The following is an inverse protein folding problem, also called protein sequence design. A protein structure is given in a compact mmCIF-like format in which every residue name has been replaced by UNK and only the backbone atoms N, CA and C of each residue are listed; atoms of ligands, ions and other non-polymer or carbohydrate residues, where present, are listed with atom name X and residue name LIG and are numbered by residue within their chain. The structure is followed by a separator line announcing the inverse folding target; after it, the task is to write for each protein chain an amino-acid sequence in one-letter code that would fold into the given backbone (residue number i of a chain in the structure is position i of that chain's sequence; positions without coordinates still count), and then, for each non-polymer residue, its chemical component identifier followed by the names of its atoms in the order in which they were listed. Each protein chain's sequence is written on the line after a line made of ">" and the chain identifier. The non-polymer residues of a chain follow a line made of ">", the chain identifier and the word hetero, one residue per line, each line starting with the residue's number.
data_IF_199844154071
#
_entry.id   IF_199844154071
#
_cell.length_a   1.000
_cell.length_b   1.000
_cell.length_c   1.000
_cell.angle_alpha   90.00
_cell.angle_beta   90.00
_cell.angle_gamma   90.00
#
_symmetry.space_group_name_H-M   'P 1'
#
loop_
_entity.id
_entity.type
_entity.pdbx_description
1 polymer ?
#
# COMPACT_ATOMS: atom_id res chain seq x y z
N UNK A 1 39.52 51.42 -15.43
CA UNK A 1 40.41 51.34 -14.25
C UNK A 1 39.06 50.86 -13.22
N UNK A 2 39.31 49.47 -12.15
CA UNK A 2 40.38 48.63 -12.00
C UNK A 2 39.69 47.19 -11.78
N UNK A 3 39.41 46.15 -12.29
CA UNK A 3 39.01 44.88 -11.56
C UNK A 3 39.65 45.16 -10.19
N UNK A 4 38.92 44.58 -9.02
CA UNK A 4 39.54 44.18 -7.79
C UNK A 4 39.13 42.77 -7.72
N UNK A 5 39.83 41.86 -8.47
CA UNK A 5 39.79 40.11 -7.89
C UNK A 5 39.93 40.17 -6.15
N UNK A 6 39.29 39.46 -5.56
CA UNK A 6 40.31 38.64 -4.38
C UNK A 6 39.91 37.68 -4.53
N UNK A 7 41.23 36.68 -4.43
CA UNK A 7 41.64 35.39 -4.61
C UNK A 7 42.26 34.56 -3.34
N UNK A 8 41.89 33.85 -2.65
CA UNK A 8 42.67 33.50 -1.43
C UNK A 8 41.05 32.70 0.26
N UNK A 9 41.26 31.42 -0.01
CA UNK A 9 41.48 30.64 0.96
C UNK A 9 40.15 29.98 1.76
N UNK A 10 39.55 29.04 1.72
CA UNK A 10 39.59 27.62 2.34
C UNK A 10 39.22 28.22 4.13
N UNK A 11 38.36 27.92 4.27
CA UNK A 11 38.07 27.53 5.66
C UNK A 11 36.46 26.54 5.20
N UNK A 12 36.54 25.23 5.41
CA UNK A 12 35.02 24.83 5.70
C UNK A 12 34.23 24.49 7.10
N UNK A 13 34.04 25.28 7.01
CA UNK A 13 33.05 25.28 8.34
C UNK A 13 32.05 24.84 7.82
N UNK A 14 31.52 23.54 7.56
CA UNK A 14 29.86 22.72 7.30
C UNK A 14 28.97 23.50 8.47
N UNK A 15 28.34 24.86 8.57
CA UNK A 15 27.43 25.22 9.08
C UNK A 15 26.21 24.58 8.00
N UNK A 16 25.50 23.47 8.20
CA UNK A 16 24.91 22.75 7.28
C UNK A 16 23.30 24.09 8.02
N UNK A 17 23.20 24.97 7.53
CA UNK A 17 21.42 25.92 7.50
C UNK A 17 21.04 25.62 6.15
N UNK A 18 20.66 24.54 5.95
CA UNK A 18 19.46 24.47 4.75
C UNK A 18 18.53 23.67 5.49
N UNK A 19 16.89 23.75 4.91
CA UNK A 19 16.59 25.00 4.50
C UNK A 19 15.00 24.56 5.13
N UNK A 20 14.37 25.51 6.14
CA UNK A 20 12.96 25.26 6.26
C UNK A 20 12.63 26.30 5.42
N UNK A 21 11.84 26.07 4.17
CA UNK A 21 10.78 26.23 3.41
C UNK A 21 9.42 26.05 4.45
N UNK A 22 8.61 27.04 4.68
CA UNK A 22 7.48 27.07 5.27
C UNK A 22 6.64 25.14 4.21
N UNK A 23 6.78 24.54 4.76
CA UNK A 23 5.74 23.43 4.40
C UNK A 23 4.34 24.22 5.31
N UNK A 24 3.70 24.34 4.28
CA UNK A 24 2.11 25.18 5.61
C UNK A 24 1.69 23.56 6.06
N UNK A 25 1.91 23.96 7.10
CA UNK A 25 1.48 22.90 7.83
C UNK A 25 -0.33 22.94 8.19
N UNK A 26 -0.63 22.44 6.83
CA UNK A 26 -2.22 22.66 7.34
C UNK A 26 -2.53 22.04 8.17
N UNK A 27 -3.69 23.08 8.84
CA UNK A 27 -4.08 23.40 10.01
C UNK A 27 -4.71 22.09 10.53
N UNK A 28 -5.04 21.14 11.67
CA UNK A 28 -5.68 19.75 12.03
C UNK A 28 -6.87 20.46 12.04
N UNK A 29 -7.47 19.41 11.03
CA UNK A 29 -9.01 19.02 10.99
C UNK A 29 -9.70 17.88 11.99
N UNK A 30 -9.80 18.77 13.01
CA UNK A 30 -10.04 17.64 14.11
C UNK A 30 -11.22 16.53 14.47
N UNK A 31 -12.09 17.09 13.18
CA UNK A 31 -13.53 16.74 12.83
C UNK A 31 -13.11 15.16 11.84
N UNK A 32 -11.92 15.28 10.83
CA UNK A 32 -11.38 14.17 10.41
C UNK A 32 -11.24 12.88 11.02
N UNK A 33 -11.24 12.85 12.46
CA UNK A 33 -11.03 11.76 13.38
C UNK A 33 -12.06 11.35 13.93
N UNK A 34 -13.69 11.73 13.72
CA UNK A 34 -14.62 11.60 13.63
C UNK A 34 -15.83 10.93 12.54
N UNK A 35 -15.21 10.32 11.55
CA UNK A 35 -15.83 9.76 10.90
C UNK A 35 -16.56 8.84 10.99
N UNK A 36 -17.75 8.89 10.25
CA UNK A 36 -18.94 8.02 10.41
C UNK A 36 -18.04 6.10 9.39
N UNK A 37 -17.86 6.79 8.41
CA UNK A 37 -17.62 5.56 7.53
C UNK A 37 -15.98 6.07 7.56
N UNK A 38 -14.86 4.60 8.17
CA UNK A 38 -13.36 5.32 8.55
C UNK A 38 -12.70 4.85 7.21
N UNK A 39 -13.69 4.14 6.14
CA UNK A 39 -12.80 3.41 5.05
C UNK A 39 -12.54 4.53 3.93
N UNK A 40 -14.49 4.69 3.46
CA UNK A 40 -13.93 5.85 2.63
C UNK A 40 -13.99 7.40 3.00
N UNK A 41 -13.98 7.75 4.46
CA UNK A 41 -13.88 9.15 5.40
C UNK A 41 -15.35 9.94 4.84
N UNK A 42 -15.63 9.27 5.10
CA UNK A 42 -17.28 10.23 4.86
C UNK A 42 -17.34 10.66 3.43
N UNK A 43 -16.83 10.22 2.03
CA UNK A 43 -17.23 10.50 1.04
C UNK A 43 -18.74 10.36 0.70
N UNK A 44 -19.23 12.03 0.29
CA UNK A 44 -20.76 12.29 -0.28
C UNK A 44 -20.99 11.29 -1.17
N UNK A 45 -21.08 10.16 -1.15
CA UNK A 45 -21.90 8.99 -1.88
C UNK A 45 -22.94 8.63 -1.78
N UNK A 46 -24.34 8.43 -2.66
CA UNK A 46 -25.49 8.23 -2.18
C UNK A 46 -25.23 6.29 -1.57
N UNK A 47 -25.54 6.38 -1.04
CA UNK A 47 -26.15 4.66 -0.20
C UNK A 47 -26.85 3.83 -1.16
N UNK A 48 -27.27 3.83 -2.44
CA UNK A 48 -28.13 3.37 -3.50
C UNK A 48 -27.07 3.12 -4.30
N UNK A 49 -25.65 4.03 -4.62
CA UNK A 49 -24.90 4.35 -5.75
C UNK A 49 -23.93 2.91 -5.03
N UNK A 50 -23.69 2.78 -3.29
CA UNK A 50 -22.78 1.52 -2.78
C UNK A 50 -23.28 0.01 -2.87
N UNK A 51 -24.40 0.37 -3.26
CA UNK A 51 -24.93 -1.30 -2.68
C UNK A 51 -24.15 -2.56 -3.92
N UNK A 52 -23.94 -1.81 -5.01
CA UNK A 52 -22.92 -2.98 -5.79
C UNK A 52 -21.43 -3.48 -5.24
N UNK A 53 -21.44 -2.84 -4.45
CA UNK A 53 -19.57 -2.53 -4.29
C UNK A 53 -19.93 -3.31 -2.62
N UNK A 54 -21.01 -3.72 -1.99
CA UNK A 54 -21.42 -4.16 -0.59
C UNK A 54 -20.13 -5.20 -0.24
N UNK A 55 -20.35 -5.96 -1.13
CA UNK A 55 -19.47 -7.44 -1.19
C UNK A 55 -18.01 -7.23 -0.05
N UNK A 56 -17.29 -6.13 -1.33
CA UNK A 56 -16.07 -5.77 -0.51
C UNK A 56 -15.91 -5.03 0.42
N UNK A 57 -16.70 -3.47 0.06
CA UNK A 57 -16.81 -2.31 0.89
C UNK A 57 -17.08 -3.24 3.23
N UNK A 58 -17.65 -3.92 2.61
CA UNK A 58 -18.26 -4.39 4.24
C UNK A 58 -17.44 -4.87 5.00
N UNK A 59 -16.22 -6.15 4.40
CA UNK A 59 -14.75 -6.32 4.97
C UNK A 59 -14.04 -5.29 5.00
N UNK A 60 -13.92 -4.53 3.54
CA UNK A 60 -12.49 -3.50 4.15
C UNK A 60 -13.08 -2.46 4.66
N UNK A 61 -14.63 -2.42 5.62
CA UNK A 61 -15.12 -1.36 6.68
C UNK A 61 -14.51 -2.09 8.23
N UNK A 62 -14.68 -2.92 8.19
CA UNK A 62 -14.61 -3.96 9.18
C UNK A 62 -12.80 -3.92 9.42
N UNK A 63 -12.01 -4.01 8.46
CA UNK A 63 -10.95 -4.04 8.24
C UNK A 63 -10.50 -2.78 9.10
N UNK A 64 -10.54 -1.61 9.14
CA UNK A 64 -10.37 -0.04 9.47
C UNK A 64 -10.69 -0.30 10.84
N UNK A 65 -11.69 -1.21 11.34
CA UNK A 65 -12.14 -0.81 13.08
C UNK A 65 -11.01 -2.33 13.60
N UNK A 66 -10.71 -3.36 13.11
CA UNK A 66 -9.63 -4.33 13.33
C UNK A 66 -8.18 -4.22 13.35
N UNK A 67 -8.15 -2.87 12.56
CA UNK A 67 -6.62 -2.58 12.43
C UNK A 67 -6.53 -1.41 13.21
N UNK A 68 -7.40 -0.17 13.53
CA UNK A 68 -7.00 0.76 14.48
C UNK A 68 -8.38 0.98 15.36
N UNK A 69 -8.43 -0.05 16.30
CA UNK A 69 -9.10 0.15 17.83
C UNK A 69 -8.79 1.12 18.25
N UNK A 70 -9.98 1.57 18.72
CA UNK A 70 -10.04 2.74 19.67
C UNK A 70 -8.98 2.44 21.45
N UNK A 71 -8.69 1.08 21.73
CA UNK A 71 -7.78 0.64 22.75
C UNK A 71 -6.74 -0.43 22.00
N UNK A 72 -5.84 -0.36 22.90
CA UNK A 72 -4.52 -1.38 22.03
C UNK A 72 -4.34 -2.27 23.49
N UNK A 73 -4.29 -3.36 23.94
CA UNK A 73 -3.46 -3.90 25.08
C UNK A 73 -2.32 -4.56 24.38
N UNK A 74 -0.75 -4.22 25.21
CA UNK A 74 0.11 -4.37 24.97
C UNK A 74 0.82 -5.70 25.51
N UNK A 75 1.23 -6.60 25.36
CA UNK A 75 1.93 -8.10 25.86
C UNK A 75 3.52 -8.15 25.39
N UNK A 76 3.78 -9.06 25.47
CA UNK A 76 5.39 -9.85 25.15
C UNK A 76 4.80 -9.86 22.98
N UNK A 77 4.03 -10.63 22.90
CA UNK A 77 3.80 -10.94 21.47
C UNK A 77 2.63 -9.59 20.92
N UNK A 78 2.22 -8.58 21.72
CA UNK A 78 1.36 -7.59 20.74
C UNK A 78 2.39 -6.17 21.51
N UNK A 79 3.53 -6.12 20.81
CA UNK A 79 4.00 -4.91 21.02
C UNK A 79 3.69 -3.70 20.31
N UNK A 80 2.98 -3.41 19.41
CA UNK A 80 2.74 -2.37 18.33
C UNK A 80 1.63 -1.39 18.59
N UNK A 81 1.87 -0.71 19.02
CA UNK A 81 1.18 0.59 19.97
C UNK A 81 -0.10 1.07 19.34
N UNK A 82 -1.01 2.11 19.75
CA UNK A 82 -2.00 2.52 18.97
C UNK A 82 -1.47 3.84 18.40
N UNK A 83 0.09 4.62 18.81
CA UNK A 83 0.67 5.13 18.72
C UNK A 83 1.53 5.13 16.95
N UNK A 84 1.70 3.68 17.46
CA UNK A 84 2.77 3.36 16.42
C UNK A 84 1.90 2.80 14.88
N UNK A 85 0.79 2.32 15.35
CA UNK A 85 -0.38 1.78 14.10
C UNK A 85 -0.49 3.52 13.38
N UNK A 86 -1.26 4.24 14.44
CA UNK A 86 -1.72 5.53 13.60
C UNK A 86 -0.22 6.51 12.12
N UNK A 87 0.92 6.22 13.49
CA UNK A 87 2.21 6.72 12.62
C UNK A 87 2.45 6.11 11.32
N UNK A 88 2.55 4.35 11.70
CA UNK A 88 2.74 4.01 10.42
C UNK A 88 1.37 4.09 9.06
N UNK A 89 0.13 4.39 9.82
CA UNK A 89 -0.88 4.73 8.61
C UNK A 89 -1.07 6.08 8.24
N UNK A 90 -0.34 7.22 9.14
CA UNK A 90 -0.23 8.69 8.44
C UNK A 90 1.02 8.47 7.54
N UNK A 91 1.93 7.87 7.72
CA UNK A 91 3.12 7.82 7.00
C UNK A 91 2.77 7.38 5.36
N UNK A 92 2.37 6.47 6.08
CA UNK A 92 1.39 5.58 4.31
C UNK A 92 0.83 6.39 3.66
N UNK A 93 -0.18 6.71 4.37
CA UNK A 93 -1.12 8.20 3.50
C UNK A 93 -0.23 9.40 3.15
N UNK A 94 0.90 9.51 3.72
CA UNK A 94 1.61 10.50 3.47
C UNK A 94 2.12 10.47 2.04
N UNK A 95 2.88 9.08 2.02
CA UNK A 95 3.37 8.82 0.78
C UNK A 95 2.53 8.53 -0.52
N UNK A 96 1.74 8.28 -0.20
CA UNK A 96 0.42 8.28 -1.39
C UNK A 96 -0.28 9.76 -1.41
N UNK A 97 -0.05 10.62 -0.75
CA UNK A 97 -0.15 12.05 -0.56
C UNK A 97 -2.23 11.93 -0.74
N UNK A 98 -2.43 10.86 -0.71
CA UNK A 98 -4.68 11.45 -0.30
C UNK A 98 -4.66 12.55 0.74
N UNK A 99 -5.01 13.42 0.63
CA UNK A 99 -4.81 14.49 1.78
C UNK A 99 -6.35 14.10 2.81
N UNK A 100 -6.90 13.36 1.97
CA UNK A 100 -8.44 13.10 2.89
C UNK A 100 -7.72 12.33 4.14
N UNK A 101 -6.65 11.04 3.53
CA UNK A 101 -6.61 10.06 4.75
C UNK A 101 -5.07 10.62 5.50
N UNK A 102 -4.12 11.65 4.96
CA UNK A 102 -3.37 12.50 5.98
C UNK A 102 -4.46 13.19 7.00
N UNK A 103 -5.10 14.13 6.57
CA UNK A 103 -6.19 14.47 7.51
C UNK A 103 -6.57 13.57 8.86
N UNK A 104 -7.13 12.40 8.41
CA UNK A 104 -8.30 11.16 9.34
C UNK A 104 -6.96 11.02 9.72
N UNK A 105 -5.12 10.36 9.73
CA UNK A 105 -4.97 9.59 10.50
C UNK A 105 -3.94 10.64 11.00
N UNK A 106 -3.74 12.18 11.01
CA UNK A 106 -3.34 12.72 11.56
C UNK A 106 -3.86 13.19 12.82
N UNK A 107 -5.44 13.79 12.58
CA UNK A 107 -6.10 13.92 13.34
C UNK A 107 -6.46 12.31 14.57
N UNK A 108 -6.67 11.44 13.83
CA UNK A 108 -6.28 10.46 14.88
C UNK A 108 -4.97 10.43 16.06
N UNK A 109 -4.24 10.30 15.12
CA UNK A 109 -2.93 10.28 16.35
C UNK A 109 -2.44 11.37 17.30
N UNK A 110 -2.91 12.64 16.56
CA UNK A 110 -2.80 13.81 17.65
C UNK A 110 -3.05 13.84 18.88
N UNK A 111 -4.12 13.23 19.24
CA UNK A 111 -4.62 12.59 21.02
C UNK A 111 -3.71 11.03 21.88
N UNK A 112 -3.26 10.74 21.36
CA UNK A 112 -2.43 9.56 21.33
C UNK A 112 -1.20 9.77 21.95
N UNK A 113 -0.96 9.29 23.22
CA UNK A 113 0.25 9.58 23.92
C UNK A 113 1.29 8.93 23.21
N UNK A 114 2.48 10.03 23.17
CA UNK A 114 3.54 9.81 22.13
C UNK A 114 4.44 8.80 22.37
N UNK A 115 5.36 8.40 22.02
CA UNK A 115 6.49 7.51 22.49
C UNK A 115 6.90 8.25 23.54
N UNK A 116 7.55 7.38 24.79
CA UNK A 116 8.74 8.28 25.55
C UNK A 116 9.99 8.79 25.09
N UNK A 117 10.29 9.78 25.60
CA UNK A 117 11.58 10.61 25.16
C UNK A 117 12.93 9.80 25.31
N UNK A 118 12.74 7.98 25.50
CA UNK A 118 14.13 7.55 25.71
C UNK A 118 14.83 7.30 24.15
N UNK A 119 15.85 7.15 24.03
CA UNK A 119 16.96 6.41 22.83
C UNK A 119 16.15 4.94 21.89
N UNK A 120 16.08 4.46 22.95
CA UNK A 120 15.39 3.52 22.44
C UNK A 120 14.08 3.49 21.80
N UNK A 121 13.43 4.01 22.10
CA UNK A 121 11.67 4.45 21.29
C UNK A 121 11.69 5.30 20.47
N UNK A 122 12.48 6.04 20.42
CA UNK A 122 12.66 7.14 19.60
C UNK A 122 13.51 6.17 18.13
N UNK A 123 14.47 5.56 18.12
CA UNK A 123 15.02 5.02 17.45
C UNK A 123 13.83 3.23 16.84
N UNK A 124 13.69 3.02 17.33
CA UNK A 124 11.88 1.71 17.22
C UNK A 124 11.32 3.00 16.37
N UNK A 125 10.80 3.93 16.89
CA UNK A 125 9.97 4.73 15.57
C UNK A 125 10.30 5.04 14.53
N UNK A 126 11.78 6.13 14.45
CA UNK A 126 12.24 5.99 12.92
C UNK A 126 12.92 4.84 12.28
N UNK A 127 12.81 3.28 13.03
CA UNK A 127 12.82 1.93 12.02
C UNK A 127 11.71 1.52 11.45
N UNK A 128 10.21 2.26 12.24
CA UNK A 128 8.98 1.87 11.70
C UNK A 128 8.68 2.71 11.16
N UNK A 129 9.04 3.77 10.95
CA UNK A 129 9.09 5.11 9.81
C UNK A 129 9.21 4.67 8.46
N UNK A 130 10.93 4.56 8.45
CA UNK A 130 11.56 4.24 7.78
C UNK A 130 11.00 3.07 6.53
N UNK A 131 11.07 2.07 7.27
CA UNK A 131 10.53 0.61 6.88
C UNK A 131 8.99 1.21 6.18
N UNK A 132 8.30 1.75 6.76
CA UNK A 132 6.98 1.71 6.39
C UNK A 132 6.90 2.49 4.80
N UNK A 133 7.58 3.74 5.06
CA UNK A 133 7.98 4.68 3.84
C UNK A 133 8.76 3.90 2.53
N UNK A 134 9.23 3.13 2.97
CA UNK A 134 9.96 2.44 1.46
C UNK A 134 9.26 1.22 1.21
N UNK A 135 8.31 0.53 1.63
CA UNK A 135 7.23 -0.56 1.55
C UNK A 135 5.86 -0.30 1.25
N UNK A 136 5.75 1.31 1.25
CA UNK A 136 4.62 1.97 0.69
C UNK A 136 5.07 2.71 -0.94
N UNK A 137 6.13 3.59 -0.89
CA UNK A 137 6.70 4.25 -1.83
C UNK A 137 7.81 3.43 -2.74
N UNK A 138 8.42 2.37 -2.88
CA UNK A 138 9.55 1.35 -3.50
C UNK A 138 9.53 0.49 -2.55
N UNK A 139 8.51 -0.65 -2.67
CA UNK A 139 8.58 -1.87 -1.91
C UNK A 139 9.55 -3.00 -2.53
N UNK A 140 10.41 -2.75 -3.68
CA UNK A 140 11.34 -3.39 -4.21
C UNK A 140 12.78 -3.49 -3.22
N UNK A 141 13.00 -2.64 -2.30
CA UNK A 141 13.80 -1.93 -1.80
C UNK A 141 14.05 -3.09 -0.35
N UNK A 142 12.56 -3.93 -0.10
CA UNK A 142 12.82 -4.51 0.83
C UNK A 142 13.48 -5.89 0.74
N UNK A 143 14.41 -5.73 1.36
CA UNK A 143 15.56 -7.11 1.83
C UNK A 143 15.50 -7.56 3.29
N UNK A 144 16.22 -8.64 3.24
CA UNK A 144 16.22 -9.41 4.63
C UNK A 144 17.32 -8.17 5.75
N UNK A 145 17.82 -7.52 5.40
CA UNK A 145 17.89 -6.52 6.45
C UNK A 145 17.01 -5.29 6.59
N UNK A 146 16.43 -4.74 6.07
CA UNK A 146 15.37 -4.07 6.02
C UNK A 146 14.08 -4.74 7.50
N UNK A 147 14.02 -6.17 6.99
CA UNK A 147 13.10 -6.84 8.02
C UNK A 147 13.91 -7.19 9.52
N UNK A 148 15.13 -7.41 9.29
CA UNK A 148 15.39 -7.72 10.40
C UNK A 148 15.34 -6.31 11.73
N UNK A 149 16.32 -5.25 10.84
CA UNK A 149 15.81 -4.05 11.60
C UNK A 149 14.56 -3.90 12.49
N UNK A 150 13.38 -4.46 11.74
CA UNK A 150 12.06 -4.24 12.92
C UNK A 150 11.99 -5.38 13.95
N UNK A 151 12.66 -6.69 13.99
CA UNK A 151 13.20 -7.41 15.02
C UNK A 151 13.74 -7.01 16.16
N UNK A 152 14.63 -6.25 15.87
CA UNK A 152 16.38 -5.88 16.43
C UNK A 152 15.18 -4.43 17.34
N UNK A 153 14.23 -3.71 16.68
CA UNK A 153 13.40 -2.89 17.63
C UNK A 153 12.40 -3.29 18.75
N UNK A 154 12.52 -4.95 18.45
CA UNK A 154 11.73 -5.57 19.09
C UNK A 154 10.48 -5.50 18.83
N UNK A 155 9.76 -5.52 17.73
CA UNK A 155 8.21 -6.12 16.88
C UNK A 155 8.59 -7.67 17.20
N UNK A 156 7.32 -8.39 17.78
CA UNK A 156 7.45 -9.58 17.32
C UNK A 156 6.61 -10.37 16.19
N UNK A 157 6.69 -11.01 15.85
CA UNK A 157 6.03 -12.08 14.43
C UNK A 157 4.93 -11.25 13.85
N UNK A 158 3.76 -11.39 14.95
CA UNK A 158 2.62 -10.84 15.39
C UNK A 158 2.46 -9.09 14.96
N UNK A 159 3.02 -8.28 15.26
CA UNK A 159 3.52 -6.89 15.46
C UNK A 159 4.24 -7.03 13.81
N UNK A 160 5.04 -7.60 13.03
CA UNK A 160 5.72 -7.73 11.84
C UNK A 160 4.00 -8.15 10.71
N UNK A 161 3.82 -8.72 11.00
CA UNK A 161 1.88 -9.48 10.30
C UNK A 161 1.34 -8.22 10.47
N UNK A 162 1.06 -7.35 11.74
CA UNK A 162 0.04 -6.47 11.64
C UNK A 162 0.47 -5.25 11.18
N UNK A 163 1.97 -5.08 10.91
CA UNK A 163 1.67 -3.70 10.74
C UNK A 163 2.41 -3.88 8.94
N UNK A 164 2.69 -4.71 8.57
CA UNK A 164 2.32 -5.20 6.86
C UNK A 164 1.24 -5.29 6.81
N UNK A 165 0.35 -5.68 7.32
CA UNK A 165 -1.50 -5.69 7.02
C UNK A 165 -1.64 -4.06 6.67
N UNK A 166 -1.49 -3.08 7.73
CA UNK A 166 -1.83 -1.88 8.33
C UNK A 166 -0.97 -0.82 6.85
N UNK A 167 -0.08 -1.46 6.00
CA UNK A 167 0.98 -0.66 5.42
C UNK A 167 -0.12 -1.47 3.61
N UNK A 168 -0.37 -2.29 3.87
CA UNK A 168 -1.11 -2.75 2.45
C UNK A 168 -2.69 -2.48 2.70
N UNK A 169 -3.35 -2.32 3.30
CA UNK A 169 -4.61 -1.82 3.83
C UNK A 169 -4.76 -0.12 3.83
N UNK A 170 -3.67 0.15 4.44
CA UNK A 170 -4.23 1.69 3.90
C UNK A 170 -4.02 2.03 2.27
N UNK A 171 -3.02 1.74 1.70
CA UNK A 171 -2.23 1.78 0.24
C UNK A 171 -3.88 1.27 -0.63
N UNK A 172 -4.45 0.33 -0.31
CA UNK A 172 -5.91 -0.10 -0.64
C UNK A 172 -6.65 1.20 -0.71
N UNK A 173 -6.80 0.82 0.63
CA UNK A 173 -7.93 2.65 0.90
C UNK A 173 -7.24 3.49 0.33
N UNK A 174 -6.43 4.17 -0.27
CA UNK A 174 -5.69 5.18 -0.88
C UNK A 174 -6.04 5.20 -2.41
N UNK A 175 -5.92 4.08 -3.20
CA UNK A 175 -6.97 4.09 -4.65
C UNK A 175 -8.13 3.30 -4.57
N UNK A 176 -8.61 3.10 -3.40
CA UNK A 176 -10.29 2.67 -3.08
C UNK A 176 -11.05 4.47 -3.42
N UNK A 177 -10.42 5.64 -2.27
CA UNK A 177 -10.63 6.96 -1.94
C UNK A 177 -10.64 7.64 -3.11
N UNK A 178 -9.45 7.70 -3.68
CA UNK A 178 -9.15 8.51 -5.15
C UNK A 178 -9.92 7.67 -6.34
N UNK A 179 -10.36 6.54 -6.19
CA UNK A 179 -11.28 5.96 -7.63
C UNK A 179 -12.56 6.95 -6.95
N UNK A 180 -13.59 6.56 -5.59
CA UNK A 180 -13.90 7.41 -5.81
C UNK A 180 -14.36 8.99 -5.97
N UNK A 181 -12.88 9.50 -5.12
CA UNK A 181 -13.04 10.92 -5.50
C UNK A 181 -13.27 11.30 -6.94
N UNK A 182 -12.40 10.81 -8.09
CA UNK A 182 -12.27 10.48 -9.47
C UNK A 182 -13.94 10.39 -10.27
N UNK A 183 -14.61 8.94 -9.79
CA UNK A 183 -15.82 8.78 -10.21
C UNK A 183 -16.27 10.37 -9.43
N UNK A 184 -16.79 10.91 -8.54
CA UNK A 184 -17.44 11.86 -8.60
C UNK A 184 -16.99 13.56 -8.84
N UNK A 185 -16.16 13.24 -9.53
CA UNK A 185 -15.53 14.58 -10.39
C UNK A 185 -15.20 15.37 -9.15
N UNK A 186 -14.46 14.84 -8.22
CA UNK A 186 -13.82 15.73 -7.49
C UNK A 186 -12.81 16.43 -7.33
N UNK A 187 -11.84 17.37 -7.00
CA UNK A 187 -10.78 18.32 -7.66
C UNK A 187 -9.95 17.51 -6.86
N UNK A 188 -8.22 16.80 -7.53
CA UNK A 188 -7.34 16.29 -6.92
C UNK A 188 -6.62 17.72 -6.60
N UNK A 189 -6.45 17.71 -5.27
CA UNK A 189 -5.31 18.53 -4.38
C UNK A 189 -3.91 17.91 -4.35
N UNK A 190 -3.36 18.55 -5.64
CA UNK A 190 -2.32 17.78 -5.77
C UNK A 190 -1.41 18.69 -4.63
N UNK A 191 -0.32 17.83 -3.99
CA UNK A 191 1.16 18.27 -3.48
C UNK A 191 2.10 18.72 -4.06
N UNK A 192 2.67 19.99 -4.53
CA UNK A 192 4.29 19.97 -5.41
C UNK A 192 5.37 19.05 -4.47
N UNK A 193 6.04 18.33 -4.82
CA UNK A 193 7.35 18.02 -4.45
C UNK A 193 7.10 16.25 -4.17
N UNK A 194 5.92 16.02 -4.15
CA UNK A 194 5.46 14.16 -4.00
C UNK A 194 6.08 13.66 -5.18
N UNK A 195 6.75 12.73 -4.88
CA UNK A 195 7.72 12.17 -6.02
C UNK A 195 6.57 10.74 -7.06
N UNK A 196 6.38 10.36 -7.70
CA UNK A 196 5.58 9.37 -8.35
C UNK A 196 6.43 8.14 -8.23
N UNK A 197 5.93 7.34 -7.72
CA UNK A 197 6.55 5.90 -7.18
C UNK A 197 7.47 5.15 -8.91
N UNK A 198 8.55 5.03 -9.14
CA UNK A 198 8.85 4.17 -10.13
C UNK A 198 8.59 2.84 -10.31
N UNK A 199 9.04 2.41 -11.65
CA UNK A 199 8.60 1.14 -12.08
C UNK A 199 9.93 0.59 -11.14
N UNK A 200 9.65 -1.15 -10.00
CA UNK A 200 10.85 -1.81 -9.67
C UNK A 200 11.78 -2.28 -10.98
N UNK A 201 12.68 -2.18 -10.70
CA UNK A 201 14.17 -2.90 -11.52
C UNK A 201 13.40 -4.36 -12.10
N UNK A 202 14.25 -4.31 -13.66
CA UNK A 202 13.33 -5.01 -14.21
C UNK A 202 14.24 -6.88 -13.95
N UNK A 203 15.21 -6.81 -13.46
CA UNK A 203 16.41 -8.16 -13.02
C UNK A 203 15.37 -9.18 -12.20
N UNK A 204 14.42 -8.32 -11.28
CA UNK A 204 13.44 -9.11 -10.18
C UNK A 204 12.47 -10.27 -11.13
N UNK A 205 12.00 -9.40 -12.23
CA UNK A 205 11.46 -10.31 -13.50
C UNK A 205 12.14 -11.51 -14.54
N UNK A 206 13.33 -11.76 -14.22
CA UNK A 206 13.64 -12.66 -15.03
C UNK A 206 14.14 -14.18 -14.91
N UNK A 207 13.44 -14.31 -13.77
CA UNK A 207 13.17 -15.64 -13.17
C UNK A 207 11.71 -15.83 -13.14
N UNK A 208 10.98 -17.07 -14.13
CA UNK A 208 9.91 -17.38 -14.40
C UNK A 208 9.58 -18.12 -13.23
N UNK A 209 10.81 -19.17 -12.77
CA UNK A 209 10.27 -19.99 -12.44
C UNK A 209 10.78 -19.96 -10.75
N UNK A 210 11.14 -18.55 -10.12
CA UNK A 210 11.48 -18.42 -9.03
C UNK A 210 10.43 -18.21 -8.04
N UNK A 211 10.74 -19.22 -6.78
CA UNK A 211 9.49 -19.50 -5.41
C UNK A 211 9.83 -18.61 -4.49
N UNK A 212 8.93 -18.65 -3.91
CA UNK A 212 8.68 -17.40 -2.87
C UNK A 212 8.43 -18.44 -1.41
N UNK A 213 9.54 -17.84 -0.25
CA UNK A 213 9.79 -18.81 0.47
C UNK A 213 9.58 -17.29 2.04
N UNK A 214 8.63 -17.92 3.03
CA UNK A 214 8.71 -17.04 4.38
C UNK A 214 10.16 -16.75 4.77
N UNK A 215 10.27 -15.45 5.19
CA UNK A 215 11.67 -14.68 5.51
C UNK A 215 11.19 -14.73 7.34
N UNK A 216 9.91 -14.57 7.67
CA UNK A 216 9.52 -14.52 9.00
C UNK A 216 8.95 -15.76 9.78
N UNK A 217 8.76 -15.82 10.89
CA UNK A 217 8.10 -16.95 11.99
C UNK A 217 7.13 -16.79 11.68
N UNK A 218 6.62 -18.51 11.35
CA UNK A 218 4.85 -18.55 10.74
C UNK A 218 4.29 -19.69 11.91
N UNK A 219 3.42 -19.15 12.28
CA UNK A 219 2.49 -20.60 12.83
C UNK A 219 2.90 -21.22 12.81
N UNK A 220 3.44 -21.99 13.62
CA UNK A 220 3.87 -23.72 13.89
C UNK A 220 2.22 -24.06 13.90
N UNK A 221 2.17 -25.10 13.22
CA UNK A 221 1.16 -25.59 12.97
C UNK A 221 0.91 -26.73 14.33
N UNK A 222 1.54 -26.97 14.98
CA UNK A 222 1.89 -28.27 16.60
C UNK A 222 0.98 -27.20 17.35
N UNK A 223 1.51 -26.33 17.61
CA UNK A 223 1.19 -24.70 18.91
C UNK A 223 -0.15 -24.03 17.91
N UNK A 224 -0.48 -23.97 16.56
CA UNK A 224 -1.80 -23.45 16.12
C UNK A 224 -2.73 -23.86 17.51
N UNK A 225 -3.42 -22.09 17.65
CA UNK A 225 -4.74 -22.23 18.40
C UNK A 225 -6.00 -22.89 17.57
N UNK A 226 -6.67 -23.56 17.71
CA UNK A 226 -8.15 -23.95 17.21
C UNK A 226 -8.56 -22.86 16.32
N UNK A 227 -8.81 -21.70 16.76
CA UNK A 227 -9.14 -20.75 15.94
C UNK A 227 -8.62 -20.70 14.27
N UNK A 228 -6.97 -20.62 14.98
CA UNK A 228 -5.73 -20.20 13.51
C UNK A 228 -5.67 -21.60 12.59
N UNK A 229 -5.72 -22.77 13.26
CA UNK A 229 -6.25 -24.01 12.48
C UNK A 229 -7.44 -24.10 11.28
N UNK A 230 -8.59 -23.17 11.94
CA UNK A 230 -9.79 -23.27 11.13
C UNK A 230 -10.09 -22.28 9.94
N UNK A 231 -8.99 -20.77 10.70
CA UNK A 231 -8.75 -19.72 9.37
C UNK A 231 -8.09 -20.54 8.47
N UNK A 232 -6.76 -21.18 8.65
CA UNK A 232 -6.09 -21.87 8.14
C UNK A 232 -6.60 -22.73 6.45
N UNK A 233 -6.97 -23.23 7.40
CA UNK A 233 -8.57 -24.56 6.54
C UNK A 233 -9.22 -23.70 5.52
N UNK A 234 -9.40 -22.51 5.88
CA UNK A 234 -11.00 -21.51 5.21
C UNK A 234 -10.10 -21.07 4.17
N UNK A 235 -8.57 -20.44 4.48
CA UNK A 235 -8.28 -19.37 3.48
C UNK A 235 -7.07 -19.85 2.55
N UNK A 236 -6.26 -20.20 3.27
CA UNK A 236 -5.07 -21.19 3.27
C UNK A 236 -5.15 -21.73 1.31
N UNK A 237 -6.20 -22.21 1.31
CA UNK A 237 -6.50 -22.43 -0.32
C UNK A 237 -6.39 -21.33 -1.29
N UNK A 238 -6.40 -19.96 -1.17
CA UNK A 238 -6.49 -19.10 -2.06
C UNK A 238 -5.31 -18.76 -2.64
N UNK A 239 -5.20 -19.09 -3.93
CA UNK A 239 -4.06 -19.15 -4.38
C UNK A 239 -3.17 -17.87 -4.06
N UNK A 240 -3.80 -16.74 -4.40
CA UNK A 240 -2.74 -15.58 -3.54
C UNK A 240 -2.47 -15.82 -1.80
N UNK A 241 -3.04 -16.60 -1.19
CA UNK A 241 -2.73 -16.26 -0.04
C UNK A 241 -2.09 -17.67 0.54
N UNK A 242 -1.97 -18.95 0.14
CA UNK A 242 -1.83 -19.87 0.11
C UNK A 242 0.01 -19.32 0.86
N UNK A 243 1.02 -19.28 0.34
CA UNK A 243 2.81 -18.99 0.49
C UNK A 243 2.57 -18.30 1.86
N UNK A 244 1.40 -17.31 1.97
CA UNK A 244 1.44 -16.58 3.01
C UNK A 244 0.85 -16.60 4.40
N UNK A 245 -0.52 -17.12 4.12
CA UNK A 245 -1.15 -17.39 5.12
C UNK A 245 -0.72 -17.61 6.65
N UNK A 246 0.33 -18.47 6.59
CA UNK A 246 0.83 -19.01 8.22
C UNK A 246 1.66 -18.10 8.51
N UNK A 247 1.93 -17.10 7.52
CA UNK A 247 2.64 -15.42 8.62
C UNK A 247 1.17 -14.81 8.87
N UNK A 248 0.35 -14.48 8.17
CA UNK A 248 -0.73 -13.99 8.46
C UNK A 248 -1.90 -13.81 9.39
N UNK A 249 -1.64 -15.67 9.56
CA UNK A 249 -2.95 -16.39 10.84
C UNK A 249 -2.65 -15.90 12.14
N UNK A 250 -0.91 -15.41 12.42
CA UNK A 250 -0.90 -14.50 13.76
C UNK A 250 -2.00 -13.56 14.01
N UNK A 251 -3.11 -13.02 13.25
CA UNK A 251 -4.35 -12.33 13.28
C UNK A 251 -5.30 -13.16 12.48
N UNK A 252 -6.13 -14.03 12.90
CA UNK A 252 -7.18 -15.07 12.17
C UNK A 252 -8.05 -14.22 11.75
N UNK A 253 -8.82 -12.93 12.60
CA UNK A 253 -9.92 -12.10 12.49
C UNK A 253 -9.67 -11.13 10.79
N UNK A 254 -7.85 -10.80 10.30
CA UNK A 254 -7.31 -9.84 9.85
C UNK A 254 -7.27 -11.02 8.28
N UNK A 255 -6.85 -11.91 8.72
CA UNK A 255 -6.63 -12.84 7.54
C UNK A 255 -8.02 -13.41 6.94
N UNK A 256 -9.00 -13.75 8.16
CA UNK A 256 -10.11 -13.66 7.12
C UNK A 256 -10.73 -12.80 6.58
N UNK A 257 -10.88 -11.78 7.03
CA UNK A 257 -11.62 -10.11 6.38
C UNK A 257 -10.71 -10.16 5.06
N UNK A 258 -9.13 -10.12 4.68
CA UNK A 258 -8.69 -10.28 3.42
C UNK A 258 -9.14 -11.33 2.77
N UNK A 259 -9.40 -12.80 3.40
CA UNK A 259 -9.73 -13.87 2.75
C UNK A 259 -11.41 -13.54 1.65
N UNK A 260 -11.88 -12.77 2.41
CA UNK A 260 -13.63 -12.06 2.38
C UNK A 260 -13.31 -11.35 0.94
N UNK A 261 -12.05 -10.60 1.28
CA UNK A 261 -12.26 -9.52 -0.15
C UNK A 261 -12.24 -9.88 -0.90
N UNK A 262 -11.11 -11.08 -1.04
CA UNK A 262 -10.54 -11.98 -2.04
C UNK A 262 -11.48 -12.86 -3.21
N UNK A 263 -12.43 -13.36 -1.68
CA UNK A 263 -13.86 -14.11 -2.27
C UNK A 263 -14.67 -13.34 -3.20
N UNK A 264 -14.79 -11.96 -2.76
CA UNK A 264 -15.57 -10.73 -3.44
C UNK A 264 -16.05 -10.70 -4.91
N UNK A 265 -16.73 -9.25 -4.87
CA UNK A 265 -17.02 -9.06 -7.13
C UNK A 265 -15.74 -8.50 -7.42
N UNK A 266 -14.44 -8.08 -6.29
CA UNK A 266 -13.37 -7.86 -6.68
C UNK A 266 -12.18 -8.97 -8.03
N UNK A 267 -12.87 -10.09 -7.56
CA UNK A 267 -11.71 -11.03 -7.81
C UNK A 267 -12.57 -12.04 -8.83
N UNK A 268 -12.71 -11.29 -9.61
CA UNK A 268 -13.36 -12.13 -11.25
C UNK A 268 -12.04 -12.43 -12.32
N UNK A 269 -12.22 -13.65 -12.22
CA UNK A 269 -11.29 -13.84 -13.56
C UNK A 269 -11.82 -13.12 -14.87
N UNK A 270 -10.36 -12.29 -15.40
CA UNK A 270 -11.13 -11.86 -16.80
C UNK A 270 -9.38 -10.93 -17.33
N UNK A 271 -9.21 -11.09 -18.78
CA UNK A 271 -8.09 -10.76 -18.95
C UNK A 271 -7.41 -9.32 -18.12
N UNK A 272 -8.78 -8.24 -18.23
CA UNK A 272 -8.52 -7.05 -17.62
C UNK A 272 -7.94 -7.08 -16.10
N UNK A 273 -8.29 -8.16 -14.86
CA UNK A 273 -7.95 -8.72 -13.60
C UNK A 273 -6.31 -9.30 -13.56
N UNK A 274 -6.26 -10.28 -15.01
CA UNK A 274 -4.94 -10.50 -14.60
C UNK A 274 -4.21 -9.68 -15.45
N UNK A 275 -4.48 -8.79 -16.31
CA UNK A 275 -3.43 -7.37 -16.64
C UNK A 275 -3.12 -6.55 -15.55
N UNK A 276 -4.13 -5.96 -14.86
CA UNK A 276 -3.76 -5.40 -13.50
C UNK A 276 -2.81 -5.99 -12.78
N UNK A 277 -3.02 -7.34 -12.43
CA UNK A 277 -2.48 -7.83 -11.47
C UNK A 277 -1.07 -7.99 -12.05
N UNK A 278 -0.66 -8.13 -13.26
CA UNK A 278 0.38 -7.90 -13.73
C UNK A 278 1.34 -6.75 -13.37
N UNK A 279 0.86 -5.89 -14.24
CA UNK A 279 1.03 -4.45 -14.27
C UNK A 279 1.49 -4.00 -13.05
N UNK A 280 0.49 -3.94 -11.87
CA UNK A 280 0.19 -3.50 -10.48
C UNK A 280 1.67 -4.63 -9.42
N UNK A 281 1.95 -5.85 -10.02
CA UNK A 281 3.15 -6.59 -9.70
C UNK A 281 4.89 -6.22 -10.28
N UNK A 282 4.02 -5.79 -11.68
CA UNK A 282 5.34 -5.00 -11.93
C UNK A 282 5.75 -4.07 -11.75
N UNK A 283 4.75 -2.63 -11.58
CA UNK A 283 4.88 -1.59 -10.95
C UNK A 283 5.65 -1.89 -9.51
N UNK A 284 5.04 -2.14 -8.66
CA UNK A 284 5.74 -2.85 -6.90
C UNK A 284 6.94 -3.73 -6.89
N UNK A 285 7.27 -4.64 -7.98
CA UNK A 285 8.64 -5.56 -7.73
C UNK A 285 8.13 -6.45 -6.61
N UNK A 286 6.86 -7.23 -7.12
CA UNK A 286 6.62 -8.45 -6.34
C UNK A 286 6.35 -9.19 -7.58
N UNK A 287 7.52 -9.95 -7.79
CA UNK A 287 7.97 -11.10 -8.44
C UNK A 287 7.13 -12.50 -8.37
N UNK A 288 6.63 -12.85 -6.91
CA UNK A 288 5.91 -13.80 -6.71
C UNK A 288 4.11 -13.87 -7.46
N UNK A 289 3.72 -12.32 -6.88
CA UNK A 289 2.57 -12.42 -7.61
C UNK A 289 3.03 -12.49 -9.16
N UNK A 290 3.51 -11.62 -9.81
CA UNK A 290 4.02 -11.51 -11.10
C UNK A 290 4.27 -13.00 -12.07
N UNK A 291 4.71 -13.42 -11.17
CA UNK A 291 5.19 -15.17 -11.94
C UNK A 291 3.75 -15.91 -11.74
N UNK A 292 3.16 -15.73 -10.76
CA UNK A 292 1.93 -16.53 -9.91
C UNK A 292 0.67 -16.59 -11.27
N UNK A 293 0.67 -15.30 -12.33
CA UNK A 293 -0.39 -15.09 -13.33
C UNK A 293 0.00 -14.70 -14.56
N UNK A 294 1.40 -15.38 -14.77
CA UNK A 294 2.14 -14.72 -16.02
C UNK A 294 1.76 -16.18 -16.94
N UNK A 295 0.40 -16.44 -17.11
CA UNK A 295 0.24 -17.31 -17.72
C UNK A 295 0.08 -17.06 -19.06
N UNK A 296 -0.40 -16.03 -19.98
CA UNK A 296 -0.05 -15.17 -21.32
C UNK A 296 1.15 -14.96 -21.53
N UNK A 297 1.62 -15.33 -22.39
CA UNK A 297 2.89 -14.72 -22.81
C UNK A 297 3.64 -14.05 -23.12
N UNK A 298 2.33 -13.37 -24.15
CA UNK A 298 2.76 -11.61 -24.62
C UNK A 298 2.64 -10.83 -23.78
N UNK A 299 1.84 -10.81 -22.73
CA UNK A 299 1.40 -10.09 -21.86
C UNK A 299 2.41 -9.87 -20.81
N UNK A 300 3.21 -10.94 -20.16
CA UNK A 300 4.27 -11.04 -19.23
C UNK A 300 5.26 -10.87 -20.19
N UNK A 301 5.48 -11.36 -21.50
CA UNK A 301 6.86 -10.79 -21.62
C UNK A 301 6.98 -9.24 -21.95
N UNK A 302 6.11 -8.65 -22.46
CA UNK A 302 5.97 -7.36 -22.62
C UNK A 302 6.24 -7.07 -21.11
N UNK A 303 5.19 -7.18 -20.42
CA UNK A 303 5.85 -6.76 -19.16
C UNK A 303 7.20 -7.00 -18.24
N UNK A 304 8.07 -8.10 -18.56
CA UNK A 304 9.53 -8.76 -18.00
C UNK A 304 10.37 -6.90 -18.83
N UNK A 305 9.72 -6.05 -19.93
CA UNK A 305 10.73 -5.44 -20.24
C UNK A 305 11.39 -3.92 -19.18
N UNK A 306 11.66 -3.22 -19.81
CA UNK A 306 12.03 -1.82 -19.27
C UNK A 306 11.06 -1.10 -19.06
N UNK A 307 10.80 -0.11 -18.07
CA UNK A 307 9.45 0.76 -17.97
C UNK A 307 9.43 1.52 -19.22
N UNK A 308 10.67 2.10 -20.33
CA UNK A 308 10.63 2.70 -21.54
C UNK A 308 9.45 2.06 -22.47
N UNK A 309 10.18 0.42 -22.82
CA UNK A 309 9.33 -0.29 -23.60
C UNK A 309 7.98 -0.61 -23.21
N UNK A 310 7.48 -0.92 -22.07
CA UNK A 310 6.32 -0.56 -21.35
C UNK A 310 4.90 0.59 -22.02
N UNK A 311 6.09 1.60 -22.07
CA UNK A 311 5.28 2.87 -22.21
C UNK A 311 4.88 3.18 -23.82
N UNK A 312 5.97 2.89 -24.29
CA UNK A 312 6.11 3.06 -25.72
C UNK A 312 4.82 1.92 -26.23
N UNK A 313 4.60 0.62 -25.55
CA UNK A 313 3.74 0.12 -25.65
C UNK A 313 2.64 0.31 -25.79
N UNK A 314 2.30 1.14 -24.76
CA UNK A 314 0.68 1.83 -24.07
C UNK A 314 0.50 2.82 -24.95
N UNK A 315 1.68 3.46 -25.58
CA UNK A 315 1.34 4.42 -26.65
C UNK A 315 0.92 4.11 -28.31
N UNK A 316 0.75 2.65 -28.29
CA UNK A 316 1.11 1.74 -29.37
C UNK A 316 -0.36 1.12 -29.58
N UNK A 317 -1.38 1.07 -28.32
CA UNK A 317 -2.53 0.27 -28.03
C UNK A 317 -3.74 1.20 -27.47
N UNK A 318 -4.24 1.90 -29.20
CA UNK A 318 -5.49 2.79 -28.20
C UNK A 318 -6.46 2.30 -27.64
N UNK A 319 -6.50 1.17 -27.77
CA UNK A 319 -7.71 0.24 -27.06
C UNK A 319 -6.92 0.25 -25.58
N UNK A 320 -6.29 -0.55 -25.37
CA UNK A 320 -6.23 -0.63 -23.91
C UNK A 320 -5.33 0.56 -23.34
N UNK A 321 -4.69 1.58 -23.95
CA UNK A 321 -4.58 2.26 -23.18
C UNK A 321 -5.11 3.26 -22.19
N UNK A 322 -6.61 3.34 -22.42
CA UNK A 322 -7.21 3.83 -20.98
C UNK A 322 -6.96 3.01 -19.70
N UNK A 323 -7.34 2.01 -20.02
CA UNK A 323 -6.89 0.71 -18.67
C UNK A 323 -5.83 0.77 -18.31
N UNK A 324 -4.38 1.04 -19.07
CA UNK A 324 -3.23 1.23 -18.88
C UNK A 324 -2.39 2.45 -17.75
N UNK A 325 -3.44 3.11 -18.55
CA UNK A 325 -3.26 5.03 -17.60
C UNK A 325 -3.42 4.61 -16.48
N UNK A 326 -4.78 4.07 -16.45
CA UNK A 326 -5.53 4.30 -15.10
C UNK A 326 -5.01 3.67 -14.03
N UNK A 327 -4.22 2.24 -14.48
CA UNK A 327 -3.54 1.13 -13.09
C UNK A 327 -2.31 1.84 -12.96
N UNK A 328 -1.68 2.74 -13.90
CA UNK A 328 -0.44 2.95 -13.63
C UNK A 328 -0.61 4.23 -12.68
N UNK A 329 -0.98 5.30 -13.32
CA UNK A 329 -1.25 6.25 -12.62
C UNK A 329 -1.90 5.99 -10.83
N UNK A 330 -2.67 5.26 -10.36
CA UNK A 330 -3.81 4.67 -9.58
C UNK A 330 -2.40 4.18 -8.44
N UNK A 331 -1.50 3.11 -9.06
CA UNK A 331 -0.46 2.36 -8.57
C UNK A 331 0.81 3.50 -8.33
N UNK A 332 0.83 4.06 -9.12
CA UNK A 332 1.98 5.18 -8.30
C UNK A 332 1.76 6.22 -7.88
N UNK A 333 0.81 7.22 -8.24
CA UNK A 333 0.19 8.31 -7.96
C UNK A 333 -1.12 8.86 -7.42
N UNK A 334 -1.43 8.00 -6.34
CA UNK A 334 -3.03 8.18 -6.44
C UNK A 334 -3.33 9.43 -5.97
N UNK A 335 -2.94 10.23 -5.27
CA UNK A 335 -2.78 11.18 -5.38
C UNK A 335 -3.13 11.88 -6.49
N UNK A 336 -2.58 11.72 -7.67
CA UNK A 336 -3.24 12.68 -8.92
C UNK A 336 -4.13 12.12 -9.72
N UNK A 337 -4.96 10.79 -9.34
CA UNK A 337 -5.65 10.14 -10.38
C UNK A 337 -6.86 10.82 -9.85
N UNK A 338 -7.56 11.46 -11.07
CA UNK A 338 -8.96 12.44 -11.12
C UNK A 338 -9.72 11.61 -12.16
N UNK A 339 -10.84 12.36 -12.34
CA UNK A 339 -11.87 11.91 -13.83
C UNK A 339 -11.22 12.23 -15.19
N UNK A 340 -9.77 12.67 -14.66
CA UNK A 340 -9.47 12.52 -16.74
C UNK A 340 -8.71 11.57 -17.10
N UNK A 341 -8.32 10.36 -15.82
CA UNK A 341 -8.17 9.12 -16.15
C UNK A 341 -9.12 7.96 -15.78
N UNK A 342 -10.00 8.66 -15.13
CA UNK A 342 -11.53 7.81 -14.75
C UNK A 342 -12.03 7.49 -16.26
N UNK A 343 -12.67 8.71 -16.49
CA UNK A 343 -13.91 8.87 -17.45
C UNK A 343 -13.16 7.92 -18.92
N UNK A 344 -12.27 8.23 -19.21
CA UNK A 344 -11.64 7.71 -20.90
C UNK A 344 -11.95 5.51 -20.24
N UNK A 345 -11.60 5.46 -19.11
CA UNK A 345 -11.55 4.32 -18.59
C UNK A 345 -12.87 3.71 -18.67
N UNK A 346 -13.59 4.02 -18.00
CA UNK A 346 -15.16 4.39 -17.59
C UNK A 346 -15.56 3.86 -18.92
N UNK A 347 -15.38 5.06 -19.93
CA UNK A 347 -15.96 4.42 -21.49
C UNK A 347 -15.86 3.53 -22.21
N UNK A 348 -14.56 2.65 -21.82
CA UNK A 348 -14.40 1.13 -22.18
C UNK A 348 -14.95 0.31 -21.32
N UNK A 349 -15.67 0.53 -20.35
CA UNK A 349 -15.82 -0.52 -19.73
C UNK A 349 -17.41 -0.74 -19.96
N UNK A 350 -17.85 -1.95 -19.28
CA UNK A 350 -19.36 -1.83 -19.60
C UNK A 350 -20.14 -1.63 -18.44
N UNK A 351 -19.75 -0.94 -17.60
CA UNK A 351 -20.47 -0.38 -16.54
C UNK A 351 -19.54 0.25 -15.27
N UNK A 352 -19.91 1.51 -15.09
CA UNK A 352 -18.89 2.50 -13.56
C UNK A 352 -18.93 1.28 -12.70
N UNK A 353 -19.92 0.17 -12.55
CA UNK A 353 -19.06 -1.02 -11.28
C UNK A 353 -18.19 -1.86 -12.18
N UNK A 354 -18.13 -2.18 -13.10
CA UNK A 354 -16.89 -2.82 -13.71
C UNK A 354 -15.46 -1.70 -13.74
N UNK A 355 -15.73 -0.54 -13.62
CA UNK A 355 -14.43 0.47 -13.50
C UNK A 355 -13.71 0.29 -12.09
N UNK A 356 -14.98 0.39 -10.88
CA UNK A 356 -14.34 0.92 -9.72
C UNK A 356 -13.91 -0.46 -9.77
N UNK A 357 -14.66 -2.03 -9.23
CA UNK A 357 -14.01 -3.07 -9.30
C UNK A 357 -13.16 -3.14 -9.39
N UNK A 358 -12.45 -2.88 -10.86
CA UNK A 358 -11.01 -3.19 -11.70
C UNK A 358 -10.19 -2.56 -10.58
N UNK A 359 -10.74 -1.28 -10.35
CA UNK A 359 -9.57 0.01 -9.70
C UNK A 359 -9.55 -0.01 -8.57
N UNK A 360 -10.58 -0.97 -7.43
CA UNK A 360 -10.52 -1.36 -6.15
C UNK A 360 -9.52 -2.69 -6.41
N UNK A 361 -9.82 -3.96 -6.90
CA UNK A 361 -8.90 -4.55 -7.46
C UNK A 361 -7.28 -3.99 -7.69
N UNK A 362 -6.84 -3.35 -8.26
CA UNK A 362 -5.41 -2.61 -8.39
C UNK A 362 -4.67 -2.89 -6.99
N UNK A 363 -6.05 -1.74 -6.75
CA UNK A 363 -5.39 -1.33 -4.84
C UNK A 363 -5.30 -2.53 -4.11
N UNK A 364 -5.97 -3.75 -3.94
CA UNK A 364 -5.83 -4.90 -3.42
C UNK A 364 -4.80 -5.92 -3.92
N UNK A 365 -4.23 -5.94 -5.47
CA UNK A 365 -3.10 -6.70 -5.95
C UNK A 365 -1.84 -5.50 -5.19
N UNK A 366 -1.90 -4.18 -5.10
CA UNK A 366 -1.17 -3.93 -4.64
C UNK A 366 -0.58 -3.93 -2.94
N UNK A 367 -1.41 -4.20 -2.09
CA UNK A 367 -1.86 -4.87 -0.82
C UNK A 367 -0.95 -5.92 -0.59
N UNK A 368 -1.66 -7.04 -1.62
CA UNK A 368 -0.74 -8.42 -1.78
C UNK A 368 0.72 -8.63 -1.90
N UNK A 369 0.97 -7.70 -3.15
CA UNK A 369 2.23 -7.50 -3.44
C UNK A 369 3.36 -7.21 -2.34
N UNK A 370 2.85 -5.95 -1.68
CA UNK A 370 3.46 -5.82 -0.41
C UNK A 370 3.33 -6.79 0.92
N UNK A 371 2.47 -7.12 1.29
CA UNK A 371 2.89 -8.39 2.03
C UNK A 371 3.40 -9.71 1.42
N UNK A 372 3.46 -10.19 0.15
CA UNK A 372 4.74 -11.04 -0.40
C UNK A 372 5.96 -10.61 -0.59
N UNK A 373 6.35 -9.23 -1.10
CA UNK A 373 7.31 -8.34 -0.67
C UNK A 373 7.98 -8.66 0.85
N UNK A 374 6.84 -8.44 1.66
CA UNK A 374 7.80 -7.69 3.55
C UNK A 374 7.69 -8.76 4.26
N UNK A 375 7.19 -10.31 3.63
CA UNK A 375 7.10 -11.39 4.38
C UNK A 375 7.73 -12.73 3.97
N UNK A 376 8.31 -12.67 2.78
CA UNK A 376 9.07 -13.25 2.27
C UNK A 376 10.26 -13.12 1.29
N UNK A 377 10.85 -13.90 0.46
CA UNK A 377 11.61 -13.50 -0.52
C UNK A 377 11.11 -14.59 -2.29
N UNK A 378 11.51 -14.11 -2.80
CA UNK A 378 11.19 -14.80 -4.34
C UNK A 378 12.91 -15.76 -5.01
N UNK A 379 13.04 -16.37 -5.09
CA UNK A 379 14.79 -16.92 -5.79
C UNK A 379 14.39 -18.63 -5.81
#
# INVERSE_FOLDING_TARGET
>A
MEQRRFNGKSHWYHETQSSTGPQDVLPLVPEAAHVEDRFLLDLVIPEDALLPFQSWLQPARQLAHELFPDTVLLNRLHTFSAYERMSTALTVAQVYGVQRLCNHYAARLTPLPGPDSSRESNHRLAQITQYARQLASSPSVIDNRARQHLCDVGLSAWDIALMNQIIGYVGFQARVVATFQAWLGQPVRWVPGLDTQSFADVSLFQQPDATWHSAHEQVELRFATAEQLECLSCYQPIAALQPIAPNLVHQPTLLTLLGTLLKSTLSIESPAHNFTTLLTSRINGSASCFNQLATSVEIADLLRQSEHEIERREQQQPVERPLFQAIQLLTRAPDRFSAAQFNPFNESCTSVEQAINLLAWSGLCGWLNRLKIALGETH
#
